data_IF_070325626086
#
_entry.id   IF_070325626086
#
_cell.length_a   1.000
_cell.length_b   1.000
_cell.length_c   1.000
_cell.angle_alpha   90.00
_cell.angle_beta   90.00
_cell.angle_gamma   90.00
#
_symmetry.space_group_name_H-M   'P 1'
#
loop_
_entity.id
_entity.type
_entity.pdbx_description
1 polymer ?
#
# COMPACT_ATOMS: atom_id res chain seq x y z
N UNK A 1 -28.31 -23.83 -0.46
CA UNK A 1 -27.08 -24.71 -0.05
C UNK A 1 -26.24 -23.78 -0.67
N UNK A 2 -25.50 -23.15 0.34
CA UNK A 2 -24.54 -21.82 -0.15
C UNK A 2 -23.40 -22.53 -1.19
N UNK A 3 -22.75 -22.22 -2.59
CA UNK A 3 -21.75 -22.58 -2.63
C UNK A 3 -20.33 -22.16 -2.43
N UNK A 4 -19.53 -22.91 -1.16
CA UNK A 4 -18.47 -21.84 -0.50
C UNK A 4 -17.39 -21.99 -2.05
N UNK A 5 -17.05 -20.60 -2.35
CA UNK A 5 -15.97 -20.69 -3.15
C UNK A 5 -14.55 -20.97 -2.61
N UNK A 6 -14.15 -22.43 -3.23
CA UNK A 6 -13.17 -22.15 -2.47
C UNK A 6 -11.69 -21.01 -3.10
N UNK A 7 -10.78 -20.55 -2.25
CA UNK A 7 -10.47 -19.60 -2.06
C UNK A 7 -9.26 -19.66 -3.65
N UNK A 8 -9.10 -20.43 -3.86
CA UNK A 8 -8.36 -20.84 -5.06
C UNK A 8 -9.12 -20.48 -6.24
N UNK A 9 -10.50 -20.94 -6.67
CA UNK A 9 -11.69 -20.70 -7.50
C UNK A 9 -11.99 -19.24 -7.91
N UNK A 10 -11.93 -18.63 -6.55
CA UNK A 10 -12.07 -17.26 -6.33
C UNK A 10 -11.16 -16.24 -6.97
N UNK A 11 -9.76 -16.59 -6.75
CA UNK A 11 -8.60 -15.62 -7.03
C UNK A 11 -8.00 -16.49 -8.76
N UNK A 12 -8.65 -17.75 -9.10
CA UNK A 12 -7.95 -17.96 -10.23
C UNK A 12 -9.21 -17.17 -11.31
N UNK A 13 -10.85 -16.65 -11.06
CA UNK A 13 -11.91 -16.19 -11.63
C UNK A 13 -11.35 -14.58 -11.44
N UNK A 14 -10.62 -13.89 -10.22
CA UNK A 14 -10.05 -12.54 -10.26
C UNK A 14 -9.06 -12.67 -11.52
N UNK A 15 -8.01 -13.50 -11.34
CA UNK A 15 -7.23 -13.30 -12.41
C UNK A 15 -7.12 -13.51 -13.86
N UNK A 16 -8.42 -14.25 -14.45
CA UNK A 16 -8.98 -14.71 -15.46
C UNK A 16 -9.73 -13.41 -15.97
N UNK A 17 -10.60 -12.31 -14.97
CA UNK A 17 -11.41 -11.56 -15.46
C UNK A 17 -10.49 -10.07 -14.78
N UNK A 18 -9.34 -10.07 -14.83
CA UNK A 18 -8.19 -8.95 -14.39
C UNK A 18 -8.51 -8.05 -15.78
N UNK A 19 -9.01 -7.18 -15.85
CA UNK A 19 -8.93 -6.38 -16.77
C UNK A 19 -7.16 -5.86 -17.26
N UNK A 20 -6.79 -5.75 -17.90
CA UNK A 20 -5.31 -5.11 -18.50
C UNK A 20 -5.11 -3.42 -17.23
N UNK A 21 -4.49 -3.68 -16.71
CA UNK A 21 -3.87 -2.59 -15.83
C UNK A 21 -3.63 -1.25 -17.10
N UNK A 22 -4.40 -0.09 -17.10
CA UNK A 22 -3.50 0.86 -17.80
C UNK A 22 -2.20 1.07 -17.36
N UNK A 23 -1.64 2.44 -18.17
CA UNK A 23 -0.21 2.66 -18.45
C UNK A 23 -0.04 3.89 -17.04
N UNK A 24 -0.51 4.26 -16.48
CA UNK A 24 -1.02 5.01 -15.06
C UNK A 24 -1.10 4.20 -14.08
N UNK A 25 -2.03 2.72 -13.73
CA UNK A 25 -1.63 1.77 -13.29
C UNK A 25 -0.44 1.22 -12.52
N UNK A 26 0.10 0.63 -14.14
CA UNK A 26 1.67 0.43 -14.10
C UNK A 26 2.51 1.28 -13.61
N UNK A 27 2.70 2.45 -14.18
CA UNK A 27 3.39 3.46 -13.61
C UNK A 27 3.46 3.66 -11.64
N UNK A 28 2.28 3.36 -11.60
CA UNK A 28 2.14 3.25 -10.03
C UNK A 28 2.61 2.15 -9.53
N UNK A 29 2.40 1.24 -9.90
CA UNK A 29 2.94 -0.13 -9.65
C UNK A 29 4.45 -0.40 -9.64
N UNK A 30 5.25 0.43 -10.49
CA UNK A 30 6.27 0.66 -10.65
C UNK A 30 7.18 1.18 -9.38
N UNK A 31 6.07 2.26 -9.11
CA UNK A 31 6.79 3.05 -8.02
C UNK A 31 6.61 2.53 -7.09
N UNK A 32 5.50 1.63 -6.10
CA UNK A 32 5.43 1.31 -4.73
C UNK A 32 6.95 0.10 -5.02
N UNK A 33 6.91 -0.90 -5.90
CA UNK A 33 7.67 -1.69 -6.17
C UNK A 33 9.13 -1.37 -6.26
N UNK A 34 9.26 -0.28 -6.60
CA UNK A 34 10.74 -0.06 -6.44
C UNK A 34 11.35 0.86 -5.46
N UNK A 35 10.17 1.62 -4.84
CA UNK A 35 10.44 2.10 -3.67
C UNK A 35 10.64 0.54 -2.32
N UNK A 36 9.89 -0.17 -2.46
CA UNK A 36 9.71 -1.50 -1.50
C UNK A 36 11.09 -2.16 -1.80
N UNK A 37 12.15 -2.45 -2.85
CA UNK A 37 12.70 -3.24 -3.47
C UNK A 37 14.03 -2.26 -2.85
N UNK A 38 13.70 -1.24 -2.48
CA UNK A 38 14.47 -0.23 -2.45
C UNK A 38 15.68 0.13 -0.89
N UNK A 39 14.45 -0.31 -0.35
CA UNK A 39 14.26 0.33 1.31
C UNK A 39 14.31 -0.86 2.27
N UNK A 40 14.61 -0.85 2.81
CA UNK A 40 14.15 -1.93 3.72
C UNK A 40 12.69 -1.83 4.76
N UNK A 41 12.50 -0.49 4.54
CA UNK A 41 11.37 0.23 5.44
C UNK A 41 11.01 1.04 4.68
N UNK A 42 9.20 1.16 3.95
CA UNK A 42 8.47 2.39 3.44
C UNK A 42 7.49 2.47 4.22
N UNK A 43 7.04 3.82 4.29
CA UNK A 43 5.83 4.39 5.23
C UNK A 43 5.04 4.81 3.82
N UNK A 44 4.11 4.57 3.52
CA UNK A 44 3.20 5.61 2.64
C UNK A 44 1.94 6.32 3.87
N UNK A 45 2.06 7.43 3.19
CA UNK A 45 0.97 8.53 4.68
C UNK A 45 0.57 9.63 3.91
N UNK A 46 -0.86 10.10 4.32
CA UNK A 46 -1.13 10.98 3.98
C UNK A 46 -0.43 12.47 4.19
N UNK A 47 0.34 11.85 5.43
CA UNK A 47 0.83 13.26 5.99
C UNK A 47 2.60 13.18 6.67
N UNK A 48 3.38 13.02 6.35
CA UNK A 48 4.94 12.82 6.85
C UNK A 48 4.84 13.36 7.65
N UNK A 49 4.01 14.28 8.54
CA UNK A 49 4.29 15.11 10.08
C UNK A 49 3.91 14.11 10.75
N UNK A 50 2.54 13.24 10.25
CA UNK A 50 1.69 12.74 11.54
C UNK A 50 2.96 11.69 12.62
N UNK A 51 1.99 11.64 13.60
CA UNK A 51 2.85 10.86 14.62
C UNK A 51 3.70 9.25 14.26
N UNK A 52 2.61 8.55 13.39
CA UNK A 52 3.27 7.18 12.40
C UNK A 52 4.68 7.72 11.71
N UNK A 53 4.44 8.66 11.15
CA UNK A 53 5.87 9.26 10.01
C UNK A 53 7.26 9.61 11.17
N UNK A 54 6.80 10.23 12.17
CA UNK A 54 7.81 10.34 13.14
C UNK A 54 8.00 9.05 13.81
N UNK A 55 7.76 8.56 14.45
CA UNK A 55 7.52 6.78 15.12
C UNK A 55 8.64 6.31 13.69
N UNK A 56 8.40 5.95 12.87
CA UNK A 56 8.74 5.13 11.75
C UNK A 56 9.97 6.15 11.48
N UNK A 57 10.46 7.19 11.70
CA UNK A 57 11.45 8.01 11.27
C UNK A 57 12.61 7.70 12.66
N UNK A 58 12.01 7.52 13.65
CA UNK A 58 12.66 7.42 15.29
C UNK A 58 13.44 5.79 15.42
N UNK A 59 12.28 4.84 14.92
CA UNK A 59 12.64 3.83 15.61
C UNK A 59 13.36 2.47 14.38
N UNK A 60 13.18 3.60 12.85
CA UNK A 60 13.54 2.18 12.21
C UNK A 60 14.81 2.31 11.36
N UNK A 61 15.45 1.54 10.87
CA UNK A 61 16.84 0.88 10.40
C UNK A 61 17.50 2.67 9.49
N UNK A 62 18.25 2.80 8.96
CA UNK A 62 19.40 3.94 8.24
C UNK A 62 18.66 3.62 6.93
N UNK A 63 17.84 2.22 6.52
CA UNK A 63 17.33 2.25 5.29
C UNK A 63 15.57 2.44 5.07
N UNK A 64 15.28 4.04 5.56
CA UNK A 64 13.48 3.42 5.77
C UNK A 64 13.27 4.60 4.36
N UNK A 65 12.11 5.05 4.18
CA UNK A 65 12.02 5.82 2.90
C UNK A 65 9.96 6.49 3.69
N UNK A 66 9.92 7.44 3.61
CA UNK A 66 8.17 8.16 3.97
C UNK A 66 7.84 8.85 2.49
N UNK A 67 7.01 8.73 2.03
CA UNK A 67 6.62 8.32 0.62
C UNK A 67 4.93 9.30 0.87
N UNK A 68 5.00 10.36 1.04
CA UNK A 68 3.59 11.58 0.62
C UNK A 68 2.75 11.41 -0.12
N UNK A 69 1.52 10.21 -0.13
CA UNK A 69 0.69 10.17 -1.11
C UNK A 69 0.07 10.83 -1.45
N UNK A 70 -0.24 11.80 -0.53
CA UNK A 70 -1.21 13.44 -0.82
C UNK A 70 -0.64 14.72 -1.34
N UNK A 71 0.84 14.56 -1.03
CA UNK A 71 1.71 15.12 -1.68
C UNK A 71 2.40 15.00 -3.06
N UNK A 72 1.61 14.12 -3.77
CA UNK A 72 2.23 13.64 -4.91
C UNK A 72 1.70 15.47 -6.15
N UNK A 73 2.89 15.28 -7.02
CA UNK A 73 2.49 16.31 -7.95
C UNK A 73 1.07 16.33 -8.94
N UNK A 74 1.35 15.30 -9.56
CA UNK A 74 0.24 14.48 -10.41
C UNK A 74 -1.07 14.17 -9.31
N UNK A 75 -2.29 15.20 -9.10
CA UNK A 75 -2.80 14.50 -8.49
C UNK A 75 -3.85 13.65 -9.28
N UNK A 76 -3.76 13.38 -10.55
CA UNK A 76 -4.39 11.88 -10.97
C UNK A 76 -3.93 10.46 -10.45
N UNK A 77 -3.20 10.70 -10.01
CA UNK A 77 -2.23 9.11 -9.95
C UNK A 77 -2.83 9.43 -7.92
N UNK A 78 -3.18 10.00 -7.59
CA UNK A 78 -3.34 9.88 -5.81
C UNK A 78 -4.61 8.78 -5.95
N UNK A 79 -5.13 8.46 -6.61
CA UNK A 79 -6.59 7.41 -6.63
C UNK A 79 -6.12 6.43 -6.72
N UNK A 80 -4.91 6.22 -7.77
CA UNK A 80 -4.42 4.98 -8.49
C UNK A 80 -3.47 4.49 -7.22
N UNK A 81 -2.62 5.45 -6.98
CA UNK A 81 -1.55 4.97 -5.60
C UNK A 81 -2.33 4.40 -4.76
N UNK A 82 -3.65 4.57 -3.81
CA UNK A 82 -4.38 4.37 -2.68
C UNK A 82 -5.23 3.34 -3.14
N UNK A 83 -5.58 2.78 -4.84
CA UNK A 83 -6.26 1.69 -4.86
C UNK A 83 -4.98 0.76 -5.33
N UNK A 84 -3.73 1.15 -5.42
CA UNK A 84 -2.40 -0.05 -5.74
C UNK A 84 -2.18 -0.35 -4.36
N UNK A 85 -2.02 0.49 -3.14
CA UNK A 85 -2.03 0.26 -1.79
C UNK A 85 -2.79 -0.77 -1.10
N UNK A 86 -4.18 -0.08 -1.20
CA UNK A 86 -5.05 -1.08 -0.53
C UNK A 86 -4.98 -2.20 -1.26
N UNK A 87 -4.95 -2.59 -2.27
CA UNK A 87 -4.60 -4.08 -3.16
C UNK A 87 -3.68 -4.81 -2.25
N UNK A 88 -2.36 -4.18 -2.06
CA UNK A 88 -1.58 -5.06 -1.43
C UNK A 88 -1.64 -5.30 0.49
N UNK A 89 -2.20 -4.24 0.52
CA UNK A 89 -2.46 -4.36 2.10
C UNK A 89 -3.68 -4.87 2.77
N UNK A 90 -4.77 -4.80 2.25
CA UNK A 90 -6.17 -5.54 1.97
C UNK A 90 -6.91 -4.57 2.89
N UNK A 91 -6.55 -3.13 3.17
CA UNK A 91 -7.18 -2.49 3.69
C UNK A 91 -7.35 -0.88 3.16
N UNK A 92 -8.18 0.20 3.53
CA UNK A 92 -8.50 0.87 2.43
C UNK A 92 -7.80 2.89 2.98
N UNK A 93 -7.51 2.45 4.58
CA UNK A 93 -6.64 3.43 4.99
C UNK A 93 -5.29 3.64 4.90
N UNK A 94 -4.68 5.37 4.92
CA UNK A 94 -3.20 5.60 5.12
C UNK A 94 -3.10 5.54 6.56
N UNK A 95 -2.29 5.06 7.27
CA UNK A 95 -1.03 4.35 6.55
C UNK A 95 -0.90 3.46 6.62
N UNK A 96 0.19 3.23 5.08
CA UNK A 96 0.57 1.60 5.15
C UNK A 96 1.82 1.66 5.30
N UNK A 97 2.46 0.48 5.92
CA UNK A 97 4.12 0.47 5.96
C UNK A 97 4.86 -0.87 5.57
N UNK A 98 5.24 -1.15 4.90
CA UNK A 98 6.36 -2.16 3.92
C UNK A 98 7.78 -2.30 4.93
N UNK A 99 7.69 -3.40 5.55
CA UNK A 99 9.26 -4.21 6.31
C UNK A 99 9.81 -5.51 5.23
N UNK A 100 11.00 -5.01 4.53
CA UNK A 100 11.13 -6.44 3.76
C UNK A 100 10.33 -6.36 3.08
N UNK A 101 9.83 -5.82 2.35
CA UNK A 101 9.12 -6.40 1.30
C UNK A 101 7.35 -6.43 1.57
N UNK A 102 7.19 -6.76 2.47
CA UNK A 102 5.77 -7.14 2.98
C UNK A 102 4.82 -5.78 4.02
N UNK A 103 4.19 -5.99 3.97
CA UNK A 103 3.17 -4.94 4.11
C UNK A 103 2.60 -5.54 6.09
N UNK A 104 3.08 -4.64 6.96
CA UNK A 104 2.77 -4.98 8.21
C UNK A 104 1.18 -4.63 8.91
N UNK A 105 -0.08 -5.24 8.51
CA UNK A 105 -1.23 -5.15 8.83
C UNK A 105 -1.81 -4.34 10.08
N UNK A 106 -1.10 -4.72 10.95
CA UNK A 106 -1.79 -4.10 12.16
C UNK A 106 -1.42 -2.15 11.94
N UNK A 107 -1.43 -1.93 11.41
CA UNK A 107 -0.99 -0.06 11.86
C UNK A 107 -2.37 0.87 11.32
N UNK A 108 -3.05 -0.27 10.64
CA UNK A 108 -3.92 0.34 10.26
C UNK A 108 -5.68 0.19 11.57
N UNK A 109 -5.19 -1.26 12.73
CA UNK A 109 -5.77 -1.21 13.46
C UNK A 109 -5.92 0.16 14.89
N UNK A 110 -4.66 0.85 14.51
CA UNK A 110 -4.94 1.34 16.05
C UNK A 110 -5.80 2.43 15.85
N UNK A 111 -6.36 2.72 14.37
CA UNK A 111 -7.12 3.82 14.12
C UNK A 111 -8.59 3.45 14.36
N UNK A 112 -8.96 2.34 14.94
CA UNK A 112 -10.52 1.87 15.08
C UNK A 112 -10.69 1.98 16.91
N UNK A 113 -10.10 2.53 17.40
CA UNK A 113 -9.95 2.91 18.67
C UNK A 113 -10.28 4.24 19.35
N UNK A 114 -10.43 5.28 18.47
CA UNK A 114 -11.13 6.67 18.49
C UNK A 114 -12.41 6.81 18.52
#
# INVERSE_FOLDING_TARGET
>A
MPFKCCESMCRFLQDVFRRPLTAQERQVEFVVDSLVREYDVVLFTANPGDEYGQVVARVLPRRHYIFNVEGMRDRALIPLMRACLRQRAGYDTLPVLFLHGHVVASIGAIQASS
#
